data_IF_348305437386
#
_entry.id   IF_348305437386
#
_cell.length_a   1.000
_cell.length_b   1.000
_cell.length_c   1.000
_cell.angle_alpha   90.00
_cell.angle_beta   90.00
_cell.angle_gamma   90.00
#
_symmetry.space_group_name_H-M   'P 1'
#
loop_
_entity.id
_entity.type
_entity.pdbx_description
1 polymer ?
#
# COMPACT_ATOMS: atom_id res chain seq x y z
N UNK A 1 -13.14 -1.82 -19.34
CA UNK A 1 -11.51 -1.70 -18.26
C UNK A 1 -12.23 -0.73 -17.09
N UNK A 2 -11.85 -1.39 -15.70
CA UNK A 2 -12.61 -1.31 -14.05
C UNK A 2 -11.18 0.33 -13.40
N UNK A 3 -10.58 0.32 -14.56
CA UNK A 3 -9.79 1.36 -14.31
C UNK A 3 -9.44 3.18 -14.39
N UNK A 4 -9.83 3.81 -13.39
CA UNK A 4 -9.85 5.05 -13.54
C UNK A 4 -8.62 6.01 -14.37
N UNK A 5 -8.12 5.67 -14.90
CA UNK A 5 -6.76 6.08 -15.26
C UNK A 5 -6.39 7.56 -15.39
N UNK A 6 -7.61 8.75 -15.62
CA UNK A 6 -7.36 9.87 -15.35
C UNK A 6 -7.28 10.33 -13.48
N UNK A 7 -7.93 9.27 -12.74
CA UNK A 7 -7.87 9.57 -11.09
C UNK A 7 -6.01 9.21 -10.75
N UNK A 8 -5.82 8.05 -11.47
CA UNK A 8 -4.58 7.62 -11.34
C UNK A 8 -3.40 8.20 -11.57
N UNK A 9 -3.19 8.84 -12.67
CA UNK A 9 -2.60 10.06 -13.45
C UNK A 9 -2.17 10.96 -12.53
N UNK A 10 -3.77 11.57 -12.09
CA UNK A 10 -3.48 12.69 -11.09
C UNK A 10 -3.46 12.52 -9.52
N UNK A 11 -3.42 11.37 -9.10
CA UNK A 11 -2.73 11.10 -7.71
C UNK A 11 -1.32 10.58 -7.95
N UNK A 12 -0.41 10.05 -9.20
CA UNK A 12 0.92 9.87 -9.36
C UNK A 12 1.93 10.13 -8.79
N UNK A 13 1.78 11.83 -9.23
CA UNK A 13 2.76 12.39 -8.77
C UNK A 13 2.41 12.63 -7.29
N UNK A 14 1.76 12.78 -6.57
CA UNK A 14 1.63 12.94 -4.99
C UNK A 14 1.86 11.60 -4.37
N UNK A 15 1.87 10.45 -5.18
CA UNK A 15 2.03 8.67 -4.38
C UNK A 15 3.38 9.26 -4.75
N UNK A 16 3.97 9.16 -5.96
CA UNK A 16 5.80 9.30 -6.11
C UNK A 16 5.88 9.81 -5.51
N UNK A 17 5.81 11.09 -5.31
CA UNK A 17 6.92 12.21 -4.70
C UNK A 17 6.49 11.65 -2.65
N UNK A 18 5.56 11.34 -2.32
CA UNK A 18 5.01 10.61 -1.01
C UNK A 18 5.78 9.51 -0.83
N UNK A 19 5.83 8.64 -1.62
CA UNK A 19 6.21 7.64 -1.45
C UNK A 19 8.35 7.57 -1.50
N UNK A 20 8.20 8.58 -2.27
CA UNK A 20 9.82 8.42 -1.96
C UNK A 20 10.25 9.60 -0.19
N UNK A 21 9.64 10.51 -0.04
CA UNK A 21 9.62 11.27 1.32
C UNK A 21 9.39 9.70 2.54
N UNK A 22 8.59 8.83 2.09
CA UNK A 22 7.88 8.04 3.08
C UNK A 22 9.23 6.74 3.33
N UNK A 23 9.77 6.00 2.31
CA UNK A 23 10.85 5.43 1.99
C UNK A 23 11.95 6.11 2.84
N UNK A 24 12.36 7.22 2.43
CA UNK A 24 13.44 8.30 3.09
C UNK A 24 13.36 8.57 4.45
N UNK A 25 12.42 8.59 4.92
CA UNK A 25 11.98 8.91 6.23
C UNK A 25 12.18 7.37 7.11
N UNK A 26 11.47 6.47 6.44
CA UNK A 26 11.59 4.93 6.85
C UNK A 26 13.05 4.23 7.23
N UNK A 27 13.79 4.82 6.41
CA UNK A 27 15.44 4.69 6.27
C UNK A 27 16.21 5.12 7.47
N UNK A 28 16.07 6.23 7.99
CA UNK A 28 16.52 6.61 9.27
C UNK A 28 15.78 6.62 10.12
N UNK A 29 14.26 5.85 10.57
CA UNK A 29 14.18 5.57 11.45
C UNK A 29 14.53 3.91 12.30
N UNK A 30 14.44 3.78 13.58
CA UNK A 30 14.54 2.50 14.40
C UNK A 30 13.82 1.78 13.66
N UNK A 31 13.79 0.53 13.91
CA UNK A 31 13.26 -0.68 13.48
C UNK A 31 11.80 -0.77 14.40
N UNK A 32 12.40 -1.00 15.75
CA UNK A 32 11.42 -0.92 16.33
C UNK A 32 9.96 0.10 16.60
N UNK A 33 10.55 0.96 15.95
CA UNK A 33 9.36 2.28 15.87
C UNK A 33 8.45 2.00 14.75
N UNK A 34 9.48 1.59 13.18
CA UNK A 34 8.77 1.24 12.22
C UNK A 34 7.57 -0.12 12.37
N UNK A 35 8.06 -0.55 13.29
CA UNK A 35 7.43 -2.32 13.56
C UNK A 35 6.02 -1.73 14.41
N UNK A 36 5.81 -0.91 15.16
CA UNK A 36 5.16 -0.25 16.27
C UNK A 36 4.15 0.09 15.41
N UNK A 37 4.57 1.33 14.45
CA UNK A 37 3.38 2.25 13.23
C UNK A 37 3.14 1.53 12.29
N UNK A 38 3.53 0.32 11.90
CA UNK A 38 2.86 -0.29 11.27
C UNK A 38 2.03 -1.31 12.05
N UNK A 39 1.95 -1.80 12.89
CA UNK A 39 1.19 -2.50 13.81
C UNK A 39 0.18 -1.89 13.97
N UNK A 40 0.13 -0.76 14.84
CA UNK A 40 -1.25 0.11 14.99
C UNK A 40 -1.99 0.63 14.04
N UNK A 41 -1.13 0.52 12.38
CA UNK A 41 -2.02 1.31 11.45
C UNK A 41 -2.89 -0.14 10.58
N UNK A 42 -2.11 -1.14 11.31
CA UNK A 42 -2.97 -2.61 10.64
C UNK A 42 -3.79 -2.83 11.32
N UNK A 43 -3.53 -2.72 13.00
CA UNK A 43 -4.80 -2.82 13.76
C UNK A 43 -6.19 -2.11 13.73
N UNK A 44 -5.63 -0.92 13.38
CA UNK A 44 -6.32 -0.04 13.20
C UNK A 44 -7.45 -0.50 11.72
N UNK A 45 -7.27 -0.35 10.65
CA UNK A 45 -7.13 -0.43 9.64
C UNK A 45 -8.33 -2.13 9.51
N UNK A 46 -7.90 -2.57 10.09
CA UNK A 46 -8.36 -4.39 10.30
C UNK A 46 -9.84 -4.41 11.14
N UNK A 47 -9.50 -3.03 12.09
CA UNK A 47 -10.84 -2.84 12.69
C UNK A 47 -11.84 -2.02 12.13
N UNK A 48 -11.17 -0.80 10.89
CA UNK A 48 -12.24 -0.53 10.23
C UNK A 48 -12.83 -1.17 9.32
N UNK A 49 -11.96 -2.51 8.59
CA UNK A 49 -13.05 -3.18 8.07
C UNK A 49 -13.99 -4.24 8.84
N UNK A 50 -13.31 -4.38 10.13
CA UNK A 50 -14.69 -5.54 11.21
C UNK A 50 -15.81 -4.66 11.17
N UNK A 51 -15.65 -2.87 11.68
CA UNK A 51 -16.84 -2.59 11.97
C UNK A 51 -17.83 -2.02 11.14
N UNK A 52 -17.29 -1.99 9.61
CA UNK A 52 -18.02 -1.53 8.48
C UNK A 52 -18.83 -0.32 8.41
N UNK A 53 -17.96 0.81 8.94
CA UNK A 53 -17.93 2.07 8.74
C UNK A 53 -18.01 2.26 6.75
N UNK A 54 -18.98 1.90 5.83
CA UNK A 54 -19.19 2.16 4.44
C UNK A 54 -20.02 3.63 4.96
N UNK A 55 -18.88 4.55 5.49
CA UNK A 55 -19.62 5.75 5.20
C UNK A 55 -19.79 6.32 3.87
N UNK A 56 -21.07 6.05 2.85
CA UNK A 56 -21.17 6.10 1.58
C UNK A 56 -21.29 7.90 1.64
N UNK A 57 -20.46 8.53 1.64
CA UNK A 57 -20.60 9.86 1.48
C UNK A 57 -20.46 10.73 0.22
N UNK A 58 -21.89 11.23 0.07
CA UNK A 58 -22.44 11.91 -1.36
C UNK A 58 -21.51 13.20 -1.60
N UNK A 59 -19.91 12.85 -1.70
CA UNK A 59 -19.37 13.80 -2.09
C UNK A 59 -18.52 13.59 -3.41
N UNK A 60 -18.41 14.97 -3.96
CA UNK A 60 -17.96 14.93 -5.39
C UNK A 60 -16.33 14.98 -5.28
N UNK A 61 -15.68 14.38 -5.87
CA UNK A 61 -14.33 14.57 -6.13
C UNK A 61 -13.80 16.06 -6.23
N UNK A 62 -12.85 16.29 -5.18
CA UNK A 62 -11.68 17.84 -4.79
C UNK A 62 -10.94 17.70 -6.13
N UNK A 63 -10.78 19.46 -6.17
CA UNK A 63 -10.21 19.62 -7.29
C UNK A 63 -9.26 18.80 -7.53
N UNK A 64 -7.78 18.59 -8.61
CA UNK A 64 -6.88 18.30 -8.67
C UNK A 64 -5.51 18.28 -7.89
N UNK A 65 -5.25 19.56 -7.11
CA UNK A 65 -4.47 19.94 -6.34
C UNK A 65 -4.86 19.17 -4.96
N UNK A 66 -5.97 19.44 -4.60
CA UNK A 66 -5.98 18.80 -3.09
C UNK A 66 -6.15 17.02 -3.55
N UNK A 67 -6.63 16.37 -4.48
CA UNK A 67 -6.05 14.90 -5.26
C UNK A 67 -4.66 14.78 -5.23
N UNK A 68 -3.63 15.90 -5.06
CA UNK A 68 -2.06 15.31 -5.33
C UNK A 68 -1.52 15.49 -3.86
N UNK A 69 -2.38 16.70 -2.97
CA UNK A 69 -1.96 16.69 -1.47
C UNK A 69 -2.30 14.83 -0.41
N UNK A 70 -3.68 14.76 -0.96
CA UNK A 70 -3.68 13.54 -0.62
C UNK A 70 -2.88 12.62 -0.85
N UNK A 71 -3.05 12.51 -2.30
CA UNK A 71 -1.78 11.17 -2.89
C UNK A 71 0.05 11.14 -2.68
N UNK A 72 0.05 12.24 -1.98
CA UNK A 72 0.98 13.04 -1.39
C UNK A 72 0.91 12.05 0.25
N UNK A 73 0.21 12.12 1.06
CA UNK A 73 0.04 12.16 2.11
C UNK A 73 -0.19 10.27 2.23
N UNK A 74 -1.20 9.83 1.65
CA UNK A 74 -1.33 8.45 1.35
C UNK A 74 0.25 7.35 0.87
N UNK A 75 0.83 7.73 0.04
CA UNK A 75 2.17 7.89 -0.82
C UNK A 75 3.41 7.80 0.76
N UNK A 76 3.54 8.95 1.36
CA UNK A 76 4.17 8.94 2.08
C UNK A 76 4.03 7.71 3.90
N UNK A 77 2.52 7.67 3.77
CA UNK A 77 2.50 6.61 4.88
C UNK A 77 2.33 5.24 4.42
N UNK A 78 2.20 4.99 3.18
CA UNK A 78 2.11 3.47 1.96
C UNK A 78 3.60 3.52 1.98
N UNK A 79 4.35 4.42 1.91
CA UNK A 79 6.26 4.10 2.05
C UNK A 79 6.80 4.39 3.47
N UNK A 80 6.17 4.70 3.95
CA UNK A 80 6.97 3.91 5.69
C UNK A 80 6.85 2.35 5.87
N UNK A 81 5.29 2.46 5.66
CA UNK A 81 4.44 1.24 5.79
C UNK A 81 4.12 0.17 5.37
N UNK A 82 4.81 0.50 4.13
CA UNK A 82 4.99 -0.35 2.72
C UNK A 82 3.91 -0.81 2.62
N UNK A 83 2.62 -0.86 3.10
CA UNK A 83 1.24 -1.33 2.16
C UNK A 83 1.17 -0.30 0.67
N UNK A 84 1.24 -1.16 -0.12
CA UNK A 84 1.03 -0.59 -1.54
C UNK A 84 -0.33 -0.04 -1.17
N UNK A 85 -0.45 1.65 -1.80
CA UNK A 85 -1.50 2.13 -1.55
C UNK A 85 -3.16 1.84 -0.95
N UNK A 86 -3.54 0.73 -2.19
CA UNK A 86 -4.78 -0.39 -1.50
C UNK A 86 -5.43 -0.19 -0.26
N UNK A 87 -5.03 -0.25 0.85
CA UNK A 87 -5.67 -0.01 2.35
C UNK A 87 -6.21 1.50 2.19
N UNK A 88 -5.26 2.35 1.97
CA UNK A 88 -6.26 3.89 2.20
C UNK A 88 -7.11 4.28 0.56
N UNK A 89 -6.69 3.64 -0.62
CA UNK A 89 -6.89 4.74 -1.09
C UNK A 89 -7.93 4.20 -2.12
N UNK A 90 -8.16 3.13 -1.40
CA UNK A 90 -9.77 1.74 -1.87
C UNK A 90 -11.14 2.96 -1.02
N UNK A 91 -10.92 3.10 0.78
CA UNK A 91 -11.34 3.50 1.73
C UNK A 91 -11.89 5.50 0.98
N UNK A 92 -10.74 5.81 0.78
CA UNK A 92 -10.86 7.08 0.13
C UNK A 92 -11.41 7.65 -1.07
N UNK A 93 -11.37 6.68 -2.50
CA UNK A 93 -12.22 6.33 -3.53
C UNK A 93 -13.54 5.68 -2.95
N UNK A 94 -14.00 5.51 -2.16
CA UNK A 94 -15.26 4.56 -1.87
C UNK A 94 -15.63 5.54 -1.53
N UNK A 95 -15.72 6.83 -0.74
CA UNK A 95 -15.86 7.82 0.24
C UNK A 95 -16.18 9.05 -0.39
N UNK A 96 -15.68 9.50 -1.94
CA UNK A 96 -15.86 10.03 -3.10
C UNK A 96 -16.64 9.57 -4.06
N UNK A 97 -17.64 8.41 -3.91
CA UNK A 97 -18.85 7.99 -4.59
C UNK A 97 -17.90 7.16 -6.13
N UNK A 98 -17.27 6.46 -5.70
CA UNK A 98 -16.78 5.64 -6.72
C UNK A 98 -16.79 4.20 -6.60
N UNK A 99 -17.41 3.53 -7.75
CA UNK A 99 -17.92 2.39 -7.17
C UNK A 99 -16.84 1.26 -6.74
N UNK A 100 -16.87 0.56 -5.98
CA UNK A 100 -16.24 -0.43 -5.32
C UNK A 100 -15.20 -1.17 -6.09
N UNK A 101 -15.67 -1.89 -7.28
CA UNK A 101 -14.94 -2.26 -8.50
C UNK A 101 -14.08 -1.47 -8.77
N UNK A 102 -14.66 -0.04 -8.96
CA UNK A 102 -13.68 0.56 -9.55
C UNK A 102 -12.44 1.61 -8.75
N UNK A 103 -12.69 1.36 -7.52
CA UNK A 103 -12.01 1.41 -6.36
C UNK A 103 -10.85 1.00 -6.08
N UNK A 104 -11.16 -0.65 -6.33
CA UNK A 104 -10.64 -1.34 -5.74
C UNK A 104 -9.37 -1.11 -7.63
N UNK A 105 -9.54 -1.25 -8.53
CA UNK A 105 -8.85 -1.67 -9.54
C UNK A 105 -8.60 -0.11 -9.88
N UNK A 106 -8.61 0.96 -9.32
CA UNK A 106 -7.50 2.12 -9.48
C UNK A 106 -6.52 1.98 -8.58
N UNK A 107 -7.20 1.59 -6.84
CA UNK A 107 -6.49 1.50 -5.90
C UNK A 107 -5.28 0.31 -6.44
N UNK A 108 -5.39 -0.05 -7.03
CA UNK A 108 -4.28 -1.31 -7.36
C UNK A 108 -3.49 -0.43 -8.70
N UNK A 109 -4.10 0.35 -9.41
CA UNK A 109 -3.34 1.02 -10.44
C UNK A 109 -2.23 1.91 -9.70
N UNK A 110 -2.93 2.58 -8.50
CA UNK A 110 -1.76 3.57 -7.62
C UNK A 110 -0.87 3.26 -6.91
N UNK A 111 -0.78 1.73 -6.67
CA UNK A 111 0.03 1.16 -5.81
C UNK A 111 1.30 1.18 -7.17
N UNK A 112 1.46 0.83 -8.30
CA UNK A 112 2.89 1.32 -9.19
C UNK A 112 3.53 2.38 -8.89
N UNK A 113 3.26 3.69 -9.13
CA UNK A 113 4.19 4.63 -8.78
C UNK A 113 4.47 4.80 -6.95
N UNK A 114 3.71 4.33 -6.29
CA UNK A 114 4.45 4.36 -4.92
C UNK A 114 5.59 2.73 -4.42
N UNK A 115 5.02 1.76 -5.14
CA UNK A 115 5.93 0.68 -5.25
C UNK A 115 7.69 0.95 -6.15
N UNK A 116 7.57 1.86 -7.07
CA UNK A 116 8.77 2.70 -8.30
C UNK A 116 9.56 3.17 -7.25
N UNK A 117 8.36 4.28 -6.80
CA UNK A 117 9.40 5.15 -5.25
C UNK A 117 9.87 4.67 -3.83
N UNK A 118 9.61 3.59 -3.69
CA UNK A 118 10.02 3.02 -2.61
C UNK A 118 11.09 2.18 -3.23
N UNK A 119 11.26 1.49 -4.39
CA UNK A 119 12.27 0.85 -4.79
C UNK A 119 13.30 1.73 -4.88
N UNK A 120 12.96 2.81 -5.99
CA UNK A 120 14.21 3.75 -6.37
C UNK A 120 14.40 4.68 -4.64
N UNK A 121 14.04 4.86 -3.79
CA UNK A 121 14.18 5.21 -2.62
C UNK A 121 15.44 4.44 -1.60
N UNK A 122 14.32 3.05 -1.44
CA UNK A 122 15.49 2.29 -1.00
C UNK A 122 17.01 1.79 -1.75
N UNK A 123 17.13 1.88 -3.03
CA UNK A 123 18.05 1.67 -3.88
C UNK A 123 19.04 2.76 -3.75
N UNK A 124 18.73 4.14 -3.29
CA UNK A 124 19.42 5.29 -3.71
C UNK A 124 19.94 5.18 -2.18
N UNK A 125 19.20 4.75 -1.16
CA UNK A 125 19.53 5.09 0.76
C UNK A 125 20.52 3.60 0.81
N UNK A 126 20.34 2.89 0.08
CA UNK A 126 21.52 1.82 0.70
C UNK A 126 22.75 2.07 -0.43
N UNK A 127 22.66 3.10 -0.79
CA UNK A 127 23.95 2.60 -2.09
C UNK A 127 25.24 3.13 -1.26
N UNK A 128 26.19 2.08 -1.58
CA UNK A 128 27.79 2.65 -0.67
C UNK A 128 27.44 1.68 0.12
N UNK A 129 26.93 0.68 0.69
CA UNK A 129 26.52 0.14 2.34
C UNK A 129 27.95 -1.39 2.03
N UNK A 130 28.65 -1.42 2.45
CA UNK A 130 29.82 -2.19 2.16
C UNK A 130 29.81 -3.84 2.81
N UNK A 131 28.20 -3.93 3.69
CA UNK A 131 27.78 -5.20 4.47
C UNK A 131 26.77 -5.86 3.83
N UNK A 132 26.55 -5.55 1.85
CA UNK A 132 25.60 -6.02 1.31
C UNK A 132 25.97 -7.67 0.87
N UNK A 133 24.94 -8.55 0.68
CA UNK A 133 25.52 -9.90 0.01
C UNK A 133 25.77 -9.54 -1.40
N UNK A 134 26.57 -10.29 -2.45
CA UNK A 134 26.88 -10.00 -3.85
C UNK A 134 25.84 -10.12 -4.50
N UNK A 135 25.38 -9.12 -5.59
CA UNK A 135 24.40 -9.46 -6.21
C UNK A 135 22.99 -8.54 -5.38
N UNK A 136 23.43 -7.65 -4.46
CA UNK A 136 22.50 -6.72 -3.90
C UNK A 136 22.67 -5.06 -4.50
N UNK A 137 21.73 -4.23 -5.24
CA UNK A 137 22.09 -3.18 -5.46
C UNK A 137 20.96 -1.81 -4.49
N UNK A 138 21.80 -1.56 -3.66
CA UNK A 138 21.23 -0.95 -2.10
C UNK A 138 20.96 -1.70 -1.31
N UNK A 139 20.20 -1.28 -0.60
CA UNK A 139 19.13 -2.48 0.18
C UNK A 139 18.05 -3.69 -0.61
N UNK A 140 18.31 -3.85 -2.08
CA UNK A 140 17.48 -4.49 -2.59
C UNK A 140 18.17 -5.63 -3.16
N UNK A 141 17.95 -7.16 -3.06
CA UNK A 141 18.69 -8.17 -3.44
C UNK A 141 18.11 -8.43 -4.42
N UNK A 142 18.74 -8.64 -5.56
CA UNK A 142 18.16 -8.85 -7.05
C UNK A 142 17.83 -10.24 -7.09
N UNK A 143 18.66 -11.62 -6.33
CA UNK A 143 18.01 -12.76 -6.57
C UNK A 143 16.20 -12.91 -5.87
N UNK A 144 16.44 -12.31 -4.37
CA UNK A 144 14.66 -12.82 -4.12
C UNK A 144 14.04 -11.53 -4.72
N UNK A 145 14.41 -10.12 -5.65
CA UNK A 145 13.82 -9.39 -6.21
C UNK A 145 12.93 -10.58 -7.82
N UNK A 146 13.49 -10.65 -8.27
CA UNK A 146 13.00 -12.12 -9.56
C UNK A 146 12.74 -12.95 -8.68
N UNK A 147 12.87 -13.74 -8.19
CA UNK A 147 11.97 -15.07 -7.51
C UNK A 147 10.90 -14.21 -6.96
N UNK A 148 10.60 -13.18 -6.24
CA UNK A 148 9.74 -12.50 -5.87
C UNK A 148 8.76 -12.32 -6.88
N UNK A 149 8.94 -11.82 -7.72
CA UNK A 149 8.23 -10.78 -8.72
C UNK A 149 7.85 -12.18 -10.18
N UNK A 150 8.55 -13.69 -9.97
CA UNK A 150 8.04 -14.37 -10.69
C UNK A 150 6.58 -15.41 -9.85
N UNK A 151 6.82 -15.90 -8.77
CA UNK A 151 6.17 -16.55 -7.91
C UNK A 151 4.82 -15.60 -7.75
N UNK A 152 5.04 -14.09 -7.77
CA UNK A 152 3.74 -13.13 -7.52
C UNK A 152 2.99 -13.41 -8.94
N UNK A 153 3.41 -12.97 -10.10
CA UNK A 153 2.87 -13.14 -11.14
C UNK A 153 1.82 -14.07 -11.63
N UNK A 154 2.80 -15.52 -11.31
CA UNK A 154 2.35 -16.49 -11.38
C UNK A 154 1.04 -16.78 -10.43
N UNK A 155 1.12 -16.42 -9.39
CA UNK A 155 0.12 -16.92 -8.11
C UNK A 155 -1.18 -15.66 -8.31
N UNK A 156 -0.29 -14.09 -8.68
CA UNK A 156 -2.05 -12.95 -8.47
C UNK A 156 -3.38 -13.15 -9.42
N UNK A 157 -3.27 -13.81 -10.83
CA UNK A 157 -4.43 -14.52 -11.17
C UNK A 157 -5.53 -15.15 -10.58
N UNK A 158 -4.45 -15.99 -9.76
CA UNK A 158 -5.10 -17.27 -8.61
C UNK A 158 -5.63 -16.76 -7.24
N UNK A 159 -4.59 -15.76 -7.05
CA UNK A 159 -5.43 -14.98 -5.77
C UNK A 159 -6.70 -13.90 -6.41
N UNK A 160 -6.46 -13.62 -7.37
CA UNK A 160 -7.80 -12.98 -7.78
C UNK A 160 -8.84 -13.86 -8.22
N UNK A 161 -9.67 -14.90 -8.78
CA UNK A 161 -10.20 -15.82 -9.01
C UNK A 161 -10.61 -16.01 -7.55
N UNK A 162 -9.96 -16.38 -6.85
CA UNK A 162 -10.07 -16.79 -5.32
C UNK A 162 -11.39 -15.72 -4.61
N UNK A 163 -10.33 -14.28 -5.03
CA UNK A 163 -10.99 -13.38 -4.41
C UNK A 163 -12.58 -12.77 -4.97
N UNK A 164 -12.90 -13.18 -6.39
CA UNK A 164 -13.89 -13.15 -6.75
C UNK A 164 -14.96 -14.12 -6.52
N UNK A 165 -14.25 -15.33 -6.26
CA UNK A 165 -15.41 -16.73 -5.89
C UNK A 165 -15.98 -16.35 -4.34
N UNK A 166 -15.42 -15.61 -3.58
CA UNK A 166 -15.75 -15.14 -1.84
C UNK A 166 -16.43 -14.15 -1.90
N UNK A 167 -17.80 -14.46 -1.10
CA UNK A 167 -18.51 -13.43 -1.13
C UNK A 167 -17.92 -12.12 -0.22
N UNK A 168 -17.77 -10.97 -0.64
CA UNK A 168 -17.64 -9.99 -0.38
C UNK A 168 -17.54 -9.37 1.54
N UNK A 169 -18.42 -10.19 1.97
CA UNK A 169 -18.55 -10.03 3.53
C UNK A 169 -17.18 -10.76 4.28
N UNK A 170 -17.33 -11.82 3.61
CA UNK A 170 -16.56 -12.91 4.28
C UNK A 170 -14.59 -12.72 4.06
N UNK A 171 -14.61 -12.27 2.61
CA UNK A 171 -13.26 -11.59 2.44
C UNK A 171 -12.97 -10.46 3.30
N UNK A 172 -13.74 -9.70 3.63
CA UNK A 172 -13.39 -8.41 4.34
C UNK A 172 -13.47 -9.28 5.71
N UNK A 173 -13.94 -10.20 6.48
CA UNK A 173 -14.11 -10.48 7.90
C UNK A 173 -12.67 -11.26 7.80
N UNK A 174 -11.94 -12.28 6.77
CA UNK A 174 -10.67 -12.29 7.08
C UNK A 174 -9.63 -11.68 6.55
N UNK A 175 -9.56 -10.44 5.61
CA UNK A 175 -8.41 -9.37 5.87
C UNK A 175 -8.72 -8.87 7.07
N UNK A 176 -9.58 -8.79 7.91
CA UNK A 176 -9.78 -7.74 8.67
C UNK A 176 -8.84 -8.82 10.06
N UNK A 177 -9.34 -10.12 10.61
CA UNK A 177 -8.53 -10.79 11.15
C UNK A 177 -7.21 -10.99 10.80
N UNK A 178 -6.80 -11.18 9.48
CA UNK A 178 -5.33 -11.29 9.29
C UNK A 178 -4.47 -9.88 9.50
N UNK A 179 -5.31 -8.66 9.30
CA UNK A 179 -4.18 -8.02 9.73
C UNK A 179 -3.74 -7.40 11.10
N UNK A 180 -5.22 -7.61 11.93
CA UNK A 180 -5.36 -7.69 13.33
C UNK A 180 -4.10 -8.60 13.71
N UNK A 181 -3.75 -9.63 13.35
CA UNK A 181 -3.07 -10.83 13.80
C UNK A 181 -1.23 -9.97 13.58
N UNK A 182 -1.14 -9.80 12.30
CA UNK A 182 -0.05 -9.43 11.80
C UNK A 182 -0.02 -8.24 12.72
N UNK A 183 -0.71 -7.07 13.36
CA UNK A 183 -0.15 -6.05 13.86
C UNK A 183 0.02 -6.25 15.16
N UNK A 184 -0.48 -7.21 15.62
CA UNK A 184 -0.19 -7.81 17.07
C UNK A 184 1.31 -8.51 17.62
N UNK A 185 1.14 -9.12 16.06
CA UNK A 185 2.94 -9.65 15.99
C UNK A 185 4.09 -8.39 16.06
N UNK A 186 3.80 -7.81 15.15
CA UNK A 186 4.59 -6.42 15.09
C UNK A 186 4.56 -5.65 16.36
N UNK A 187 3.46 -5.56 17.18
CA UNK A 187 3.72 -4.56 18.07
C UNK A 187 4.90 -5.92 18.87
N UNK A 188 5.10 -6.67 18.73
CA UNK A 188 6.03 -7.20 19.73
C UNK A 188 5.06 -7.90 21.02
N UNK A 189 3.60 -7.81 20.84
CA UNK A 189 2.75 -8.45 22.31
C UNK A 189 2.95 -9.80 22.16
N UNK A 190 3.20 -10.60 20.90
CA UNK A 190 3.23 -11.97 20.66
C UNK A 190 4.34 -12.38 20.16
#
# INVERSE_FOLDING_TARGET
>A
GAVLWKLTGQLAAGLFLGGLLGAWIASDQNTRILQLVFGVFAISVGLQMFFQTQAVSRRMLPAWPVMNAVGGVIGTVSGIVGIGGGSMTVPFLTWHNVSIRQAVATSSACGLPIALAGFLGFMATGWGNLAMPEYSWGYIYLPALISIAVLSVLFAPVGAKLAHSVPVGLLKRFFALLMIIVGIKLTGVI
#
